data_IF_736921360011
#
_entry.id   IF_736921360011
#
_cell.length_a   1.000
_cell.length_b   1.000
_cell.length_c   1.000
_cell.angle_alpha   90.00
_cell.angle_beta   90.00
_cell.angle_gamma   90.00
#
_symmetry.space_group_name_H-M   'P 1'
#
loop_
_entity.id
_entity.type
_entity.pdbx_description
1 polymer ?
#
# COMPACT_ATOMS: atom_id res chain seq x y z
N UNK A 1 10.04 14.87 -5.25
CA UNK A 1 9.89 14.65 -3.79
C UNK A 1 11.14 15.28 -3.53
N UNK A 2 12.60 15.26 -3.71
CA UNK A 2 13.74 16.09 -3.42
C UNK A 2 13.94 17.71 -3.69
N UNK A 3 13.04 18.23 -5.18
CA UNK A 3 13.01 19.50 -5.22
C UNK A 3 11.75 20.11 -4.25
N UNK A 4 10.75 19.35 -3.80
CA UNK A 4 9.90 19.70 -3.49
C UNK A 4 10.24 19.94 -1.95
N UNK A 5 11.36 19.05 -1.21
CA UNK A 5 11.43 19.45 0.07
C UNK A 5 12.56 20.02 0.18
N UNK A 6 13.27 20.40 -0.45
CA UNK A 6 14.24 21.59 -0.93
C UNK A 6 13.82 23.26 -1.07
N UNK A 7 12.39 23.23 -1.67
CA UNK A 7 11.83 24.17 -1.82
C UNK A 7 10.42 23.98 -1.60
N UNK A 8 10.20 23.64 0.11
CA UNK A 8 8.75 23.57 0.47
C UNK A 8 8.35 24.88 0.90
N UNK A 9 7.00 25.17 0.14
CA UNK A 9 6.36 26.46 0.58
C UNK A 9 5.70 26.32 2.12
N UNK A 10 5.33 27.76 2.90
CA UNK A 10 5.16 27.91 3.88
C UNK A 10 3.66 27.11 4.26
N UNK A 11 3.30 26.55 5.38
CA UNK A 11 2.00 26.15 5.41
C UNK A 11 2.02 24.52 4.64
N UNK A 12 2.80 24.04 3.80
CA UNK A 12 3.10 22.42 2.99
C UNK A 12 3.93 21.77 4.13
N UNK A 13 3.31 20.26 3.98
CA UNK A 13 3.89 19.41 4.60
C UNK A 13 4.37 18.20 3.95
N UNK A 14 5.07 17.70 3.39
CA UNK A 14 5.50 16.42 2.86
C UNK A 14 5.53 15.15 3.86
N UNK A 15 4.51 13.79 3.51
CA UNK A 15 4.95 12.79 4.09
C UNK A 15 5.26 11.97 3.04
N UNK A 16 6.07 10.97 3.54
CA UNK A 16 6.45 9.30 2.86
C UNK A 16 6.00 8.53 3.31
N UNK A 17 4.73 7.60 3.10
CA UNK A 17 4.68 6.64 3.58
C UNK A 17 4.56 5.13 3.37
N UNK A 18 4.90 4.24 4.39
CA UNK A 18 5.24 2.91 3.76
C UNK A 18 4.59 1.70 5.10
N UNK A 19 4.50 0.82 4.79
CA UNK A 19 4.70 -0.63 5.89
C UNK A 19 6.08 -1.11 5.85
N UNK A 20 6.17 -1.14 6.90
CA UNK A 20 7.54 -1.61 6.93
C UNK A 20 6.84 -3.75 7.22
N UNK A 21 8.20 -4.35 6.77
CA UNK A 21 7.41 -5.64 6.93
C UNK A 21 7.41 -5.75 8.63
N UNK A 22 6.13 -6.73 8.79
CA UNK A 22 5.94 -6.93 10.07
C UNK A 22 7.11 -7.02 11.14
N UNK A 23 7.68 -7.19 11.99
CA UNK A 23 8.25 -7.26 12.85
C UNK A 23 7.63 -8.70 13.68
N UNK A 24 8.66 -10.27 13.61
CA UNK A 24 8.35 -11.04 14.04
C UNK A 24 9.03 -10.99 15.84
N UNK A 25 8.05 -10.78 16.66
CA UNK A 25 8.54 -11.67 17.79
C UNK A 25 9.37 -12.86 18.00
N UNK A 26 10.68 -12.05 18.80
CA UNK A 26 11.45 -13.29 18.55
C UNK A 26 11.72 -13.66 20.50
N UNK A 27 12.06 -14.91 20.69
CA UNK A 27 12.57 -15.26 22.22
C UNK A 27 14.55 -15.11 22.28
N UNK A 28 14.95 -15.20 23.28
CA UNK A 28 16.29 -15.25 23.30
C UNK A 28 16.61 -16.73 22.96
N UNK A 29 15.90 -17.46 23.86
CA UNK A 29 16.12 -18.97 24.03
C UNK A 29 14.93 -19.68 23.54
N UNK A 30 14.89 -19.12 22.38
CA UNK A 30 13.45 -20.02 21.48
C UNK A 30 13.69 -21.58 21.43
N UNK A 31 12.30 -22.08 21.96
CA UNK A 31 12.24 -23.71 21.72
C UNK A 31 11.99 -24.01 20.22
N UNK A 32 12.02 -25.39 19.93
CA UNK A 32 11.75 -25.45 18.16
C UNK A 32 10.71 -24.93 17.59
N UNK A 33 9.28 -25.26 18.57
CA UNK A 33 8.16 -25.15 18.40
C UNK A 33 7.49 -23.89 17.81
N UNK A 34 8.31 -22.83 18.83
CA UNK A 34 8.06 -21.32 18.61
C UNK A 34 8.66 -20.76 17.10
N UNK A 35 9.57 -21.61 16.17
CA UNK A 35 9.73 -20.96 15.19
C UNK A 35 8.72 -21.03 14.45
N UNK A 36 7.71 -22.07 14.14
CA UNK A 36 6.41 -21.84 13.24
C UNK A 36 5.19 -21.21 13.30
N UNK A 37 5.15 -20.17 14.79
CA UNK A 37 4.33 -19.52 14.91
C UNK A 37 4.85 -18.36 16.13
N UNK A 38 5.43 -17.29 14.90
CA UNK A 38 5.46 -16.10 15.89
C UNK A 38 4.21 -15.16 15.74
N UNK A 39 4.05 -14.25 16.82
CA UNK A 39 3.51 -13.28 17.22
C UNK A 39 4.33 -12.65 16.11
N UNK A 40 3.47 -11.27 15.14
CA UNK A 40 3.75 -10.47 14.38
C UNK A 40 3.19 -9.14 14.67
N UNK A 41 4.43 -7.42 14.54
CA UNK A 41 3.73 -6.60 14.76
C UNK A 41 3.69 -6.24 14.09
N UNK A 42 2.46 -4.90 13.54
CA UNK A 42 2.90 -4.22 12.10
C UNK A 42 3.60 -2.92 13.04
N UNK A 43 4.34 -2.60 11.81
CA UNK A 43 4.73 -1.38 11.95
C UNK A 43 4.71 -0.45 10.43
N UNK A 44 4.10 0.43 10.89
CA UNK A 44 4.17 1.69 9.49
C UNK A 44 4.89 3.23 10.31
N UNK A 45 5.74 2.99 9.06
CA UNK A 45 6.67 4.14 9.03
C UNK A 45 6.28 6.07 7.92
N UNK A 46 5.84 6.61 8.47
CA UNK A 46 5.96 7.70 7.75
C UNK A 46 7.36 8.91 8.34
N UNK A 47 8.00 9.21 7.27
CA UNK A 47 8.70 10.26 7.22
C UNK A 47 7.96 11.75 6.66
N UNK A 48 8.59 12.56 7.66
CA UNK A 48 7.67 13.81 7.43
C UNK A 48 8.72 15.10 7.91
N UNK A 49 8.50 15.77 6.58
CA UNK A 49 9.19 17.13 6.17
C UNK A 49 8.36 18.31 6.53
N UNK A 50 8.56 18.95 7.58
CA UNK A 50 7.75 20.25 7.43
C UNK A 50 8.89 21.72 8.24
N UNK A 51 8.24 22.75 8.06
CA UNK A 51 8.64 23.56 8.45
C UNK A 51 8.85 23.90 10.02
N UNK A 52 9.76 23.98 10.55
CA UNK A 52 9.99 24.20 12.24
C UNK A 52 8.99 25.35 12.72
N UNK A 53 8.58 25.03 13.35
CA UNK A 53 8.02 25.89 14.67
C UNK A 53 8.51 26.31 16.08
N UNK A 54 8.83 27.50 16.27
CA UNK A 54 8.97 28.16 17.04
C UNK A 54 9.36 27.97 18.38
N UNK A 55 8.07 27.12 19.21
CA UNK A 55 7.87 26.89 20.14
C UNK A 55 7.85 25.18 20.55
N UNK A 56 8.38 24.71 19.61
CA UNK A 56 8.48 22.93 19.50
C UNK A 56 9.53 23.26 19.40
N UNK A 57 10.56 23.29 17.85
CA UNK A 57 11.57 23.20 17.70
C UNK A 57 12.73 24.13 18.24
N UNK A 58 12.47 25.29 18.77
CA UNK A 58 13.43 25.93 19.33
C UNK A 58 13.90 27.28 18.00
N UNK A 59 13.55 26.58 17.12
CA UNK A 59 13.88 27.93 15.73
C UNK A 59 12.52 28.05 14.62
N UNK A 60 12.51 29.03 14.48
CA UNK A 60 11.59 29.63 13.56
C UNK A 60 11.70 29.25 12.50
N UNK A 61 10.62 29.26 10.83
CA UNK A 61 10.81 29.21 9.48
C UNK A 61 9.83 30.61 8.83
N UNK A 62 10.78 30.87 8.18
CA UNK A 62 10.01 31.67 7.24
C UNK A 62 10.20 32.15 6.00
N UNK A 63 9.45 32.36 4.72
CA UNK A 63 10.33 32.58 3.31
C UNK A 63 11.51 32.64 3.35
N UNK A 64 12.42 33.94 4.06
CA UNK A 64 13.03 33.81 3.15
C UNK A 64 14.24 33.27 4.13
N UNK A 65 14.37 32.32 5.19
CA UNK A 65 15.25 31.37 5.78
C UNK A 65 14.32 30.44 6.36
N UNK A 66 14.17 29.56 5.11
CA UNK A 66 13.05 28.54 5.23
C UNK A 66 14.15 27.42 6.57
N UNK A 67 13.29 26.80 7.34
CA UNK A 67 13.93 25.48 8.21
C UNK A 67 13.21 24.49 8.14
N UNK A 68 13.79 23.47 7.17
CA UNK A 68 12.87 21.89 7.36
C UNK A 68 13.07 20.90 8.65
N UNK A 69 12.18 20.40 8.85
CA UNK A 69 12.62 19.42 9.89
C UNK A 69 12.03 18.28 9.16
N UNK A 70 12.79 17.02 9.40
CA UNK A 70 12.41 15.67 8.95
C UNK A 70 12.04 14.74 10.74
N UNK A 71 11.34 14.49 10.77
CA UNK A 71 10.90 13.27 11.98
C UNK A 71 10.42 12.18 11.23
N UNK A 72 10.54 11.05 12.38
CA UNK A 72 10.04 9.90 11.59
C UNK A 72 8.78 9.47 12.26
N UNK A 73 7.94 9.16 12.27
CA UNK A 73 6.65 8.82 12.46
C UNK A 73 6.29 7.26 12.37
N UNK A 74 5.95 6.45 13.24
CA UNK A 74 5.61 5.31 13.60
C UNK A 74 4.57 5.06 14.71
N UNK A 75 3.74 4.50 13.42
CA UNK A 75 2.49 3.67 14.07
C UNK A 75 2.60 1.86 14.21
N UNK A 76 2.37 1.63 15.65
CA UNK A 76 2.65 -0.01 15.81
C UNK A 76 1.20 -0.67 16.51
N UNK A 77 1.26 -1.61 15.92
CA UNK A 77 -0.24 -1.97 16.01
C UNK A 77 0.15 -3.61 15.71
N UNK A 78 -0.82 -4.10 16.26
CA UNK A 78 -1.19 -5.68 16.24
C UNK A 78 -2.27 -5.87 15.65
N UNK A 79 -2.77 -4.83 14.77
CA UNK A 79 -3.66 -5.34 13.24
C UNK A 79 -3.07 -5.31 12.10
N UNK A 80 -2.80 -6.46 11.04
CA UNK A 80 -2.08 -6.50 10.40
C UNK A 80 -2.81 -6.73 8.94
N UNK A 81 -3.98 -6.41 8.75
CA UNK A 81 -4.71 -5.89 7.35
C UNK A 81 -4.32 -4.91 6.70
N UNK A 82 -3.27 -4.03 6.66
CA UNK A 82 -2.88 -2.99 6.09
C UNK A 82 -3.84 -2.58 4.92
N UNK A 83 -4.69 -2.23 5.37
CA UNK A 83 -6.22 -1.97 4.29
C UNK A 83 -6.35 -0.59 3.97
N UNK A 84 -7.26 0.15 3.46
CA UNK A 84 -7.36 1.65 3.33
C UNK A 84 -7.86 2.58 4.61
N UNK A 85 -8.63 1.19 5.62
CA UNK A 85 -8.73 1.72 6.94
C UNK A 85 -7.70 2.19 7.94
N UNK A 86 -6.28 0.82 7.93
CA UNK A 86 -5.33 1.21 8.23
C UNK A 86 -4.59 3.06 7.63
N UNK A 87 -4.63 2.92 6.83
CA UNK A 87 -3.83 3.77 6.29
C UNK A 87 -4.85 5.52 6.25
N UNK A 88 -6.05 5.63 6.13
CA UNK A 88 -6.51 6.34 6.89
C UNK A 88 -5.95 7.06 8.38
N UNK A 89 -6.24 6.30 8.87
CA UNK A 89 -5.83 5.68 10.69
C UNK A 89 -4.47 6.61 10.75
N UNK A 90 -3.37 6.07 10.21
CA UNK A 90 -2.32 6.52 10.45
C UNK A 90 -1.97 7.56 9.84
N UNK A 91 -3.10 8.28 8.46
CA UNK A 91 -3.07 9.68 8.32
C UNK A 91 -3.80 10.87 9.46
N UNK A 92 -5.07 10.44 9.79
CA UNK A 92 -5.77 11.05 10.93
C UNK A 92 -4.40 10.93 12.52
N UNK A 93 -3.54 10.18 12.77
CA UNK A 93 -3.02 10.54 13.68
C UNK A 93 -1.66 11.18 13.24
N UNK A 94 -1.15 11.30 11.83
CA UNK A 94 -0.77 12.75 11.47
C UNK A 94 -0.88 13.51 11.57
N UNK A 95 -1.94 13.93 11.30
CA UNK A 95 -2.84 15.04 11.51
C UNK A 95 -3.12 16.01 13.00
N UNK A 96 -3.18 15.14 14.00
CA UNK A 96 -3.50 15.46 15.14
C UNK A 96 -2.19 15.59 15.62
N UNK A 97 -1.07 14.84 15.64
CA UNK A 97 0.28 15.19 16.12
C UNK A 97 0.61 16.94 15.51
N UNK A 98 0.76 17.13 13.98
CA UNK A 98 1.03 18.45 13.30
C UNK A 98 -0.04 19.63 14.22
N UNK A 99 -1.13 19.18 13.98
CA UNK A 99 -2.27 19.92 15.16
C UNK A 99 -1.41 19.88 16.53
N UNK A 100 -1.24 19.21 17.41
CA UNK A 100 -0.43 19.36 18.63
C UNK A 100 0.56 19.78 18.83
N UNK A 101 1.44 19.93 17.79
CA UNK A 101 2.78 21.20 17.78
C UNK A 101 2.34 22.53 17.20
N UNK A 102 1.14 22.45 16.96
CA UNK A 102 1.00 24.29 16.18
C UNK A 102 1.11 23.97 14.87
N UNK A 103 1.67 23.22 14.16
CA UNK A 103 2.27 23.25 12.74
C UNK A 103 1.16 23.46 11.65
N UNK A 104 0.67 24.49 11.49
CA UNK A 104 -0.54 25.09 10.69
C UNK A 104 0.00 24.56 9.01
N UNK A 105 -1.21 23.43 8.71
CA UNK A 105 -0.56 23.05 7.24
C UNK A 105 -1.89 22.93 6.91
N UNK A 106 -1.51 23.70 5.82
CA UNK A 106 -2.93 24.18 4.20
C UNK A 106 -2.88 23.19 3.41
N UNK A 107 -1.42 22.58 2.95
CA UNK A 107 -1.12 21.40 1.81
C UNK A 107 -0.42 20.58 1.97
N UNK A 108 -0.72 19.10 2.11
CA UNK A 108 -0.14 17.80 2.57
C UNK A 108 0.03 17.53 1.05
N UNK A 109 1.67 16.85 0.80
CA UNK A 109 1.88 16.09 0.14
C UNK A 109 2.21 14.91 0.43
N UNK A 110 1.52 14.07 -0.40
CA UNK A 110 1.84 12.42 0.68
C UNK A 110 2.49 11.68 -0.46
N UNK A 111 3.69 10.63 -0.38
CA UNK A 111 4.59 10.31 -1.24
C UNK A 111 4.68 8.89 -0.50
N UNK A 112 4.15 7.38 -1.52
CA UNK A 112 3.89 6.00 -1.17
C UNK A 112 4.50 5.01 -2.19
N UNK A 113 4.33 3.89 -2.12
CA UNK A 113 5.10 3.00 -3.12
C UNK A 113 3.50 2.65 -4.13
N UNK A 114 2.29 3.05 -3.99
CA UNK A 114 1.41 3.11 -4.33
C UNK A 114 1.01 1.63 -4.53
N UNK A 115 0.98 0.55 -3.29
CA UNK A 115 0.34 -0.71 -3.27
C UNK A 115 -0.94 -0.82 -3.62
N UNK A 116 -1.90 -1.49 -4.09
CA UNK A 116 -3.36 -1.28 -4.65
C UNK A 116 -3.91 -1.98 -3.24
N UNK A 117 -3.33 -2.59 -2.65
CA UNK A 117 -4.06 -3.04 -1.19
C UNK A 117 -3.87 -1.87 -0.47
N UNK A 118 -3.15 -1.14 -0.21
CA UNK A 118 -3.13 -0.15 0.63
C UNK A 118 -3.15 0.90 0.58
N UNK A 119 -2.59 1.67 -0.42
CA UNK A 119 -2.57 3.70 -0.81
C UNK A 119 -3.11 3.57 -2.16
N UNK A 120 -3.10 2.73 -2.99
CA UNK A 120 -3.64 3.11 -4.51
C UNK A 120 -4.81 2.19 -4.35
N UNK A 121 -5.56 1.67 -3.37
CA UNK A 121 -7.30 1.16 -4.18
C UNK A 121 -8.11 1.97 -4.52
N UNK A 122 -9.27 1.80 -4.73
CA UNK A 122 -10.18 2.45 -5.13
C UNK A 122 -10.86 2.97 -3.54
N UNK A 123 -10.96 2.24 -3.04
CA UNK A 123 -11.70 2.96 -1.26
C UNK A 123 -10.71 3.77 -0.61
N UNK A 124 -9.07 3.54 -1.33
CA UNK A 124 -7.79 4.73 -0.55
C UNK A 124 -7.98 5.97 -1.34
N UNK A 125 -8.80 6.28 -3.14
CA UNK A 125 -9.16 6.76 -3.26
C UNK A 125 -10.27 7.37 -3.40
N UNK A 126 -11.07 6.89 -2.78
CA UNK A 126 -12.31 7.89 -2.11
C UNK A 126 -12.17 8.56 -1.16
N UNK A 127 -11.43 7.86 0.00
CA UNK A 127 -10.67 8.15 1.02
C UNK A 127 -10.13 9.32 0.86
N UNK A 128 -9.24 9.52 0.31
CA UNK A 128 -8.04 10.94 -0.69
C UNK A 128 -9.71 12.02 -0.61
N UNK A 129 -10.57 11.64 -1.37
CA UNK A 129 -11.42 12.68 -1.72
C UNK A 129 -12.00 13.52 -0.51
N UNK A 130 -11.93 12.79 0.46
CA UNK A 130 -12.75 13.54 1.65
C UNK A 130 -11.49 13.72 2.76
N UNK A 131 -10.27 13.67 2.68
CA UNK A 131 -9.50 14.02 2.85
C UNK A 131 -9.17 15.15 3.62
N UNK A 132 -9.55 16.34 2.75
CA UNK A 132 -9.33 17.44 2.91
C UNK A 132 -10.13 17.54 4.25
N UNK A 133 -11.76 17.51 4.14
CA UNK A 133 -12.23 17.90 5.17
C UNK A 133 -12.27 16.65 6.57
N UNK A 134 -11.77 15.98 6.32
CA UNK A 134 -11.33 14.48 7.82
C UNK A 134 -10.28 15.26 8.59
N UNK A 135 -9.16 16.06 7.61
CA UNK A 135 -8.21 16.27 8.53
C UNK A 135 -7.39 17.84 8.62
N UNK A 136 -8.73 18.57 7.88
CA UNK A 136 -9.02 19.92 7.99
C UNK A 136 -8.19 20.75 6.78
N UNK A 137 -7.38 19.97 5.83
CA UNK A 137 -6.28 20.80 4.95
C UNK A 137 -7.09 21.36 3.32
N UNK A 138 -6.77 22.13 3.15
CA UNK A 138 -7.03 22.77 2.21
C UNK A 138 -7.13 22.06 0.75
N UNK A 139 -5.81 21.31 0.83
CA UNK A 139 -5.65 20.20 -0.35
C UNK A 139 -4.80 19.38 0.21
N UNK A 140 -4.99 18.01 -0.15
CA UNK A 140 -4.10 16.71 -0.21
C UNK A 140 -3.99 16.51 -1.82
N UNK A 141 -2.36 16.03 -1.69
CA UNK A 141 -1.68 16.15 -3.08
C UNK A 141 -1.07 14.05 -3.07
N UNK A 142 -1.79 13.50 -3.17
CA UNK A 142 -1.12 11.75 -2.91
C UNK A 142 -0.31 11.66 -4.77
N UNK A 143 0.98 11.52 -4.11
CA UNK A 143 1.79 11.10 -5.32
C UNK A 143 2.39 9.14 -5.20
N UNK A 144 2.20 8.38 -5.89
CA UNK A 144 2.78 7.19 -6.36
C UNK A 144 3.61 6.90 -6.91
N UNK A 145 4.74 6.52 -6.07
CA UNK A 145 6.26 6.04 -6.87
C UNK A 145 6.30 4.71 -7.93
N UNK A 146 6.71 4.43 -9.01
CA UNK A 146 6.73 3.23 -9.36
C UNK A 146 6.87 2.01 -8.85
N UNK A 147 5.83 0.83 -9.23
CA UNK A 147 6.16 -0.18 -8.21
C UNK A 147 7.68 -0.51 -8.10
N UNK A 148 7.88 -1.09 -6.96
CA UNK A 148 9.02 -1.77 -6.93
C UNK A 148 10.50 -0.38 -6.80
N UNK A 149 9.88 1.09 -7.02
CA UNK A 149 10.80 2.21 -6.97
C UNK A 149 11.05 2.99 -5.94
N UNK A 150 10.14 2.76 -5.10
CA UNK A 150 10.00 3.40 -3.59
C UNK A 150 10.94 3.05 -2.60
N UNK A 151 12.26 2.95 -2.64
CA UNK A 151 13.45 2.45 -1.59
C UNK A 151 13.59 3.88 -1.30
N UNK A 152 13.58 4.02 0.06
CA UNK A 152 13.65 5.63 0.56
C UNK A 152 14.03 5.34 2.48
N UNK A 153 14.46 6.58 2.92
CA UNK A 153 14.31 6.60 4.43
C UNK A 153 13.65 5.77 5.08
N UNK A 154 12.24 5.58 4.57
CA UNK A 154 11.45 4.70 5.66
C UNK A 154 11.70 2.84 5.86
N UNK A 155 12.53 2.82 4.26
CA UNK A 155 12.65 1.16 4.69
C UNK A 155 13.79 1.25 5.83
N UNK A 156 15.18 2.51 6.25
CA UNK A 156 15.72 2.60 6.84
C UNK A 156 15.34 2.69 8.31
N UNK A 157 14.30 3.54 8.44
CA UNK A 157 13.80 4.07 9.46
C UNK A 157 12.95 2.37 10.40
N UNK A 158 12.25 2.02 9.66
CA UNK A 158 11.27 0.66 9.84
C UNK A 158 12.59 -0.18 10.12
N UNK A 159 13.99 -0.72 9.13
CA UNK A 159 14.61 -1.32 9.60
C UNK A 159 15.39 -1.19 11.02
N UNK A 160 15.66 -0.13 10.99
CA UNK A 160 16.35 0.31 12.52
C UNK A 160 15.67 0.23 13.58
N UNK A 161 14.11 0.06 13.87
CA UNK A 161 13.49 0.27 15.03
C UNK A 161 13.03 -1.53 15.03
N UNK A 162 13.16 -2.89 14.13
CA UNK A 162 13.32 -3.77 13.85
C UNK A 162 14.67 -4.63 14.74
N UNK A 163 15.94 -3.90 13.95
CA UNK A 163 17.10 -4.07 14.57
C UNK A 163 17.57 -3.70 15.96
N UNK A 164 17.17 -2.57 16.23
CA UNK A 164 17.22 -1.85 17.99
C UNK A 164 16.49 -3.03 18.81
N UNK A 165 14.84 -3.65 18.28
CA UNK A 165 14.18 -4.34 18.96
C UNK A 165 15.10 -6.31 19.04
N UNK A 166 15.28 -6.53 18.07
CA UNK A 166 16.13 -7.80 18.11
C UNK A 166 17.65 -7.50 19.04
N UNK A 167 18.15 -6.62 18.89
CA UNK A 167 19.44 -6.50 19.61
C UNK A 167 19.09 -6.64 21.28
N UNK A 168 17.95 -5.45 21.54
CA UNK A 168 17.71 -5.94 23.10
C UNK A 168 16.81 -7.33 23.26
N UNK A 169 16.15 -8.19 22.45
CA UNK A 169 16.00 -8.94 22.65
C UNK A 169 17.33 -10.53 23.02
N UNK A 170 17.65 -10.22 21.75
CA UNK A 170 19.30 -11.07 22.09
C UNK A 170 20.32 -10.76 22.92
N UNK A 171 20.83 -9.38 23.33
CA UNK A 171 21.26 -9.41 24.68
C UNK A 171 20.28 -9.61 25.87
N UNK A 172 19.61 -10.36 25.93
CA UNK A 172 18.71 -10.30 27.14
C UNK A 172 18.12 -8.98 28.03
N UNK A 173 18.24 -7.93 27.56
CA UNK A 173 17.62 -6.67 27.84
C UNK A 173 16.11 -6.37 27.96
N UNK A 174 15.69 -6.92 27.23
CA UNK A 174 14.08 -7.02 27.46
C UNK A 174 13.71 -8.02 26.46
N UNK A 175 12.39 -8.30 26.78
CA UNK A 175 11.54 -8.97 26.54
C UNK A 175 9.89 -8.89 25.34
N UNK A 176 10.29 -8.56 24.15
CA UNK A 176 9.61 -8.12 23.71
C UNK A 176 8.39 -9.12 22.56
N UNK A 177 7.45 -9.24 23.02
CA UNK A 177 6.63 -10.77 22.80
C UNK A 177 4.90 -10.03 21.78
N UNK A 178 4.87 -8.91 22.12
CA UNK A 178 3.60 -7.81 21.88
C UNK A 178 3.83 -7.18 21.00
N UNK A 179 2.62 -6.27 20.46
CA UNK A 179 2.79 -4.93 19.58
C UNK A 179 2.62 -3.47 20.84
N UNK A 180 2.82 -4.12 22.03
CA UNK A 180 2.68 -2.92 23.48
C UNK A 180 4.22 -3.09 23.65
N UNK A 181 4.58 -4.18 23.84
CA UNK A 181 5.95 -4.59 24.42
C UNK A 181 7.17 -3.84 23.14
N UNK A 182 6.82 -3.63 22.08
CA UNK A 182 7.70 -3.02 21.06
C UNK A 182 7.26 -1.58 21.05
N UNK A 183 6.11 -1.26 20.99
CA UNK A 183 5.97 0.57 21.62
C UNK A 183 6.34 1.03 22.38
N UNK A 184 6.21 -0.34 23.67
CA UNK A 184 6.62 1.14 25.21
C UNK A 184 8.23 0.99 25.36
N UNK A 185 9.42 -0.69 24.11
CA UNK A 185 10.55 -0.30 24.06
C UNK A 185 10.91 0.96 23.25
N UNK A 186 10.58 0.83 22.41
CA UNK A 186 11.01 2.15 21.10
C UNK A 186 10.49 3.42 21.52
N UNK A 187 9.10 3.85 22.44
CA UNK A 187 9.11 5.19 23.08
C UNK A 187 10.17 5.07 23.90
N UNK A 188 10.81 4.46 24.91
CA UNK A 188 11.40 4.56 26.04
C UNK A 188 12.80 4.79 25.52
N UNK A 189 13.22 4.12 24.76
CA UNK A 189 14.74 4.23 24.35
C UNK A 189 15.31 4.45 22.79
N UNK A 190 13.83 4.56 21.80
CA UNK A 190 14.45 5.12 20.49
C UNK A 190 13.77 6.62 20.37
N UNK A 191 12.94 7.21 21.13
CA UNK A 191 12.37 8.30 20.55
C UNK A 191 13.94 9.58 20.46
N UNK A 192 14.77 9.55 21.31
CA UNK A 192 15.79 10.58 20.64
C UNK A 192 17.03 9.85 19.42
N UNK A 193 16.85 11.25 19.05
CA UNK A 193 18.04 10.85 17.87
C UNK A 193 19.37 11.32 17.95
N UNK A 194 20.19 10.85 17.93
CA UNK A 194 22.16 11.31 17.80
C UNK A 194 22.04 12.91 16.99
N UNK A 195 22.89 13.36 17.60
CA UNK A 195 23.01 14.58 17.06
C UNK A 195 23.65 14.77 15.88
N UNK A 196 24.16 13.71 15.49
CA UNK A 196 24.61 13.80 13.87
C UNK A 196 23.57 13.13 12.81
N UNK A 197 22.29 12.84 13.36
CA UNK A 197 21.29 12.14 12.34
C UNK A 197 20.57 13.49 11.89
N UNK A 198 20.62 13.15 10.27
CA UNK A 198 19.31 13.90 9.89
C UNK A 198 17.82 13.75 9.88
N UNK A 199 17.34 12.93 11.08
CA UNK A 199 16.46 13.06 11.88
C UNK A 199 16.56 14.05 13.05
N UNK A 200 15.37 14.57 13.09
CA UNK A 200 15.42 15.50 14.42
C UNK A 200 14.90 14.84 15.78
N UNK A 201 13.84 13.66 15.27
CA UNK A 201 13.47 13.15 16.10
C UNK A 201 12.47 11.82 15.78
N UNK A 202 11.88 10.74 16.52
CA UNK A 202 11.15 9.98 16.34
C UNK A 202 10.00 10.11 17.17
N UNK A 203 9.03 9.73 16.54
CA UNK A 203 7.45 9.73 17.22
C UNK A 203 7.18 8.38 17.39
N UNK A 204 6.40 7.96 18.59
CA UNK A 204 5.67 6.43 18.19
C UNK A 204 4.01 6.94 19.02
N UNK A 205 3.54 6.10 18.04
CA UNK A 205 1.98 6.00 18.10
C UNK A 205 1.98 4.51 18.41
N UNK A 206 0.91 3.91 19.18
CA UNK A 206 0.42 3.20 19.48
C UNK A 206 -1.44 2.37 18.95
N UNK A 207 -1.75 1.87 18.17
CA UNK A 207 -2.83 1.67 17.82
C UNK A 207 -3.08 -0.08 17.95
N UNK A 208 -4.31 -0.20 18.89
CA UNK A 208 -4.80 -1.14 19.31
C UNK A 208 -5.61 -1.75 17.63
N UNK A 209 -6.31 -1.39 17.64
CA UNK A 209 -7.79 -2.06 16.63
C UNK A 209 -7.59 -0.53 15.65
N UNK A 210 -7.83 -0.64 13.87
CA UNK A 210 -8.12 0.18 13.44
C UNK A 210 -9.88 -0.26 13.02
N UNK A 211 -10.36 1.10 12.99
CA UNK A 211 -12.24 1.17 13.10
C UNK A 211 -12.14 1.11 11.71
N UNK A 212 -13.04 0.25 11.13
CA UNK A 212 -13.75 -0.50 9.93
C UNK A 212 -15.31 -0.20 9.59
N UNK A 213 -15.57 0.64 10.59
CA UNK A 213 -16.97 0.77 10.47
C UNK A 213 -17.37 2.03 9.67
N UNK A 214 -16.73 2.59 8.76
CA UNK A 214 -16.61 3.75 7.89
C UNK A 214 -16.99 3.14 6.30
N UNK A 215 -18.67 3.85 6.09
CA UNK A 215 -19.04 3.73 5.02
C UNK A 215 -19.05 3.99 3.86
N UNK A 216 -17.36 3.74 3.53
CA UNK A 216 -16.53 4.52 2.98
C UNK A 216 -15.93 3.66 1.88
N UNK A 217 -16.76 2.53 0.83
CA UNK A 217 -16.94 1.66 0.26
C UNK A 217 -17.12 2.46 -1.64
N UNK A 218 -16.12 2.37 -2.57
CA UNK A 218 -16.33 3.02 -3.57
C UNK A 218 -16.31 2.17 -4.73
N UNK A 219 -16.79 2.18 -5.71
CA UNK A 219 -16.72 1.99 -7.08
C UNK A 219 -15.25 1.72 -7.59
N UNK A 220 -14.70 1.04 -8.28
CA UNK A 220 -13.13 0.93 -9.14
C UNK A 220 -13.32 1.72 -10.01
N UNK A 221 -11.92 2.40 -9.96
CA UNK A 221 -11.35 3.82 -10.79
C UNK A 221 -10.73 3.45 -11.57
N UNK A 222 -11.06 3.62 -13.12
CA UNK A 222 -10.60 3.25 -14.46
C UNK A 222 -9.10 3.62 -14.37
N UNK A 223 -8.17 2.47 -14.84
CA UNK A 223 -6.70 2.93 -15.24
C UNK A 223 -5.95 3.44 -14.07
N UNK A 224 -6.72 3.07 -12.87
CA UNK A 224 -5.75 3.38 -11.41
C UNK A 224 -4.73 3.06 -11.49
N UNK A 225 -3.87 2.20 -12.38
CA UNK A 225 -2.45 1.69 -12.27
C UNK A 225 -1.29 3.03 -12.98
N UNK A 226 -2.07 3.63 -13.82
CA UNK A 226 -1.16 4.53 -14.80
C UNK A 226 -1.45 5.83 -14.26
N UNK A 227 -2.03 5.81 -12.86
CA UNK A 227 -2.46 7.52 -12.33
C UNK A 227 -1.24 7.46 -11.23
N UNK A 228 -0.13 8.31 -11.26
CA UNK A 228 1.04 8.59 -10.02
C UNK A 228 0.89 9.95 -9.15
N UNK A 229 -0.37 10.50 -9.46
CA UNK A 229 -0.66 11.79 -9.46
C UNK A 229 -2.16 12.29 -8.66
N UNK A 230 -2.88 12.42 -7.64
CA UNK A 230 -4.07 12.66 -7.19
C UNK A 230 -4.22 13.43 -6.76
N UNK A 231 -4.98 14.84 -6.49
CA UNK A 231 -4.91 15.63 -5.89
C UNK A 231 -6.73 15.73 -5.53
N UNK A 232 -6.98 16.15 -3.69
CA UNK A 232 -8.39 16.61 -3.21
C UNK A 232 -8.52 18.00 -2.77
N UNK A 233 -9.46 18.51 -3.29
CA UNK A 233 -9.76 19.75 -2.66
C UNK A 233 -11.13 19.81 -2.35
N UNK A 234 -12.17 19.14 -2.69
CA UNK A 234 -13.67 19.41 -2.58
C UNK A 234 -13.78 17.85 -2.15
N UNK A 235 -15.32 17.34 -1.38
CA UNK A 235 -15.36 16.19 -0.56
C UNK A 235 -15.93 15.38 -2.02
N UNK A 236 -15.89 14.09 -2.27
CA UNK A 236 -16.10 13.06 -3.55
C UNK A 236 -15.69 13.40 -4.41
N UNK A 237 -14.69 14.21 -5.07
CA UNK A 237 -13.88 14.75 -6.07
C UNK A 237 -12.23 14.58 -6.23
N UNK A 238 -11.92 13.81 -7.47
CA UNK A 238 -10.60 13.98 -7.52
C UNK A 238 -9.93 14.28 -8.91
N UNK A 239 -8.85 14.88 -8.88
CA UNK A 239 -8.37 14.89 -10.20
C UNK A 239 -7.18 14.78 -10.10
N UNK A 240 -6.95 13.60 -11.10
CA UNK A 240 -5.66 12.48 -11.38
C UNK A 240 -4.85 13.28 -12.64
N UNK A 241 -3.81 12.56 -12.36
CA UNK A 241 -2.94 12.35 -13.55
C UNK A 241 -2.00 11.46 -13.67
N UNK A 242 -1.55 11.15 -14.80
CA UNK A 242 0.01 10.28 -14.99
C UNK A 242 1.04 10.18 -13.96
N UNK A 243 1.57 11.57 -14.15
CA UNK A 243 2.87 11.64 -13.44
C UNK A 243 3.29 13.08 -12.92
N UNK A 244 3.46 13.24 -11.41
CA UNK A 244 3.52 14.36 -10.69
C UNK A 244 4.40 15.39 -10.90
N UNK A 245 4.14 16.89 -11.13
CA UNK A 245 5.23 17.60 -11.46
C UNK A 245 5.83 18.37 -10.03
N UNK A 246 7.29 18.72 -10.16
CA UNK A 246 7.58 19.30 -8.94
C UNK A 246 9.11 19.69 -9.30
N UNK A 247 8.86 20.02 -10.97
CA UNK A 247 10.34 20.81 -11.04
C UNK A 247 9.91 22.07 -12.00
N UNK A 248 8.91 22.54 -11.94
CA UNK A 248 8.44 23.62 -12.01
C UNK A 248 8.02 24.30 -10.76
N UNK A 249 8.10 25.69 -11.06
CA UNK A 249 7.79 26.72 -9.78
C UNK A 249 6.33 27.08 -9.66
N UNK A 250 5.53 26.62 -10.59
CA UNK A 250 3.74 26.89 -10.45
C UNK A 250 2.93 25.46 -10.15
N UNK A 251 4.06 24.59 -10.24
CA UNK A 251 3.47 23.72 -9.50
C UNK A 251 3.97 23.42 -8.00
N UNK A 252 5.16 23.77 -7.66
CA UNK A 252 5.61 23.92 -6.35
C UNK A 252 4.46 24.50 -5.54
N UNK A 253 4.12 25.87 -5.97
CA UNK A 253 3.42 26.74 -5.32
C UNK A 253 1.91 26.72 -5.64
N UNK A 254 1.60 25.47 -6.08
CA UNK A 254 -0.02 25.03 -6.20
C UNK A 254 -0.63 25.73 -7.44
N UNK A 255 -0.30 26.65 -8.29
CA UNK A 255 -0.85 27.31 -9.80
C UNK A 255 -0.91 25.78 -10.88
N UNK A 256 -1.35 24.86 -10.78
CA UNK A 256 -1.32 23.76 -11.55
C UNK A 256 -1.30 24.07 -13.06
N UNK A 257 -2.45 25.12 -13.24
CA UNK A 257 -2.78 25.18 -14.66
C UNK A 257 -1.92 26.07 -15.60
N UNK A 258 -0.69 26.53 -15.27
CA UNK A 258 0.43 26.67 -15.46
C UNK A 258 1.28 26.33 -15.79
N UNK A 259 1.50 24.62 -15.50
CA UNK A 259 2.63 23.24 -15.48
C UNK A 259 3.60 23.70 -16.86
N UNK A 260 4.43 23.67 -16.91
CA UNK A 260 4.98 24.07 -18.36
C UNK A 260 5.24 22.46 -18.56
N UNK A 261 5.10 21.32 -17.68
CA UNK A 261 5.25 20.20 -18.62
C UNK A 261 4.20 19.66 -18.70
N UNK A 262 3.18 19.94 -18.82
CA UNK A 262 1.66 19.16 -19.38
C UNK A 262 1.85 18.50 -20.80
N UNK A 263 2.60 18.74 -21.49
CA UNK A 263 2.74 18.14 -22.73
C UNK A 263 3.50 16.63 -22.76
N UNK A 264 4.28 16.51 -21.77
CA UNK A 264 5.23 15.72 -21.04
C UNK A 264 4.38 14.53 -19.84
N UNK A 265 3.60 15.25 -19.21
CA UNK A 265 2.81 14.27 -18.03
C UNK A 265 2.00 14.00 -17.90
N UNK A 266 1.09 14.78 -19.40
CA UNK A 266 -0.52 14.59 -19.16
C UNK A 266 -1.12 15.89 -18.59
N UNK A 267 -2.83 15.87 -18.93
CA UNK A 267 -3.19 16.70 -18.67
C UNK A 267 -4.29 15.90 -16.78
N UNK A 268 -4.63 16.87 -15.95
CA UNK A 268 -5.30 16.37 -14.91
C UNK A 268 -6.80 15.73 -15.72
N UNK A 269 -7.34 15.13 -14.68
CA UNK A 269 -8.84 14.60 -15.41
C UNK A 269 -9.46 14.36 -13.78
N UNK A 270 -10.54 15.01 -14.41
CA UNK A 270 -11.46 15.11 -13.05
C UNK A 270 -12.39 13.86 -12.56
N UNK A 271 -12.40 12.75 -11.41
CA UNK A 271 -13.00 11.56 -11.67
C UNK A 271 -14.02 11.73 -10.30
N UNK A 272 -15.00 12.28 -10.39
CA UNK A 272 -15.97 11.81 -9.18
C UNK A 272 -16.26 10.32 -8.41
N UNK A 273 -16.11 10.43 -7.55
CA UNK A 273 -15.73 9.42 -6.73
C UNK A 273 -17.48 8.56 -6.50
N UNK A 274 -17.73 6.89 -6.88
CA UNK A 274 -18.74 7.07 -6.47
C UNK A 274 -18.66 6.11 -5.17
N UNK A 275 -19.84 5.96 -4.38
CA UNK A 275 -20.13 5.07 -3.35
C UNK A 275 -20.56 3.82 -3.78
N UNK A 276 -20.38 2.76 -2.76
CA UNK A 276 -21.11 1.39 -3.59
C UNK A 276 -22.60 1.32 -2.86
N UNK A 277 -23.15 1.73 -2.16
CA UNK A 277 -24.06 1.90 -1.76
C UNK A 277 -24.98 2.60 -2.55
N UNK A 278 -24.47 3.87 -2.93
CA UNK A 278 -25.47 4.47 -3.73
C UNK A 278 -25.54 4.11 -5.47
N UNK A 279 -24.92 2.55 -5.71
CA UNK A 279 -25.46 2.11 -7.43
C UNK A 279 -26.26 1.06 -6.80
N UNK A 280 -26.61 0.49 -5.75
CA UNK A 280 -27.13 -0.52 -5.68
C UNK A 280 -28.32 0.12 -5.48
N UNK A 281 -29.14 1.56 -5.36
CA UNK A 281 -30.15 1.79 -5.22
C UNK A 281 -30.98 2.26 -7.03
N UNK A 282 -29.92 1.77 -8.20
CA UNK A 282 -30.53 1.51 -9.38
C UNK A 282 -30.50 0.55 -10.43
N UNK A 283 -30.07 -0.78 -9.62
CA UNK A 283 -30.56 -1.89 -10.25
C UNK A 283 -30.51 -2.86 -8.75
N UNK A 284 -32.10 -3.28 -8.92
CA UNK A 284 -32.22 -4.66 -8.61
C UNK A 284 -31.59 -5.75 -9.40
N UNK A 285 -30.49 -6.29 -9.46
CA UNK A 285 -30.42 -7.43 -10.09
C UNK A 285 -29.50 -8.03 -9.30
N UNK A 286 -29.87 -8.81 -8.45
CA UNK A 286 -28.99 -9.89 -7.02
C UNK A 286 -27.59 -10.64 -7.83
N UNK A 287 -26.61 -9.70 -7.15
CA UNK A 287 -25.29 -10.36 -7.34
C UNK A 287 -25.19 -9.95 -5.64
N UNK A 288 -25.35 -11.61 -4.99
CA UNK A 288 -24.48 -11.76 -3.23
C UNK A 288 -23.19 -12.60 -3.63
N UNK A 289 -22.29 -10.98 -3.55
CA UNK A 289 -20.49 -11.55 -3.40
C UNK A 289 -20.81 -10.76 -1.84
N UNK A 290 -21.01 -11.81 -1.10
CA UNK A 290 -20.33 -11.68 0.30
C UNK A 290 -18.83 -11.74 0.45
N UNK A 291 -18.32 -10.71 1.04
CA UNK A 291 -16.74 -10.82 0.93
C UNK A 291 -15.78 -12.42 1.38
N UNK A 292 -15.09 -12.80 0.27
CA UNK A 292 -13.71 -13.32 0.60
C UNK A 292 -12.82 -12.06 0.20
N UNK A 293 -12.16 -11.79 0.91
CA UNK A 293 -10.16 -11.13 0.48
C UNK A 293 -10.14 -11.97 -0.95
N UNK A 294 -10.52 -11.77 -2.10
CA UNK A 294 -10.21 -12.23 -2.96
C UNK A 294 -8.35 -11.66 -3.56
N UNK A 295 -6.83 -12.75 -3.18
CA UNK A 295 -6.13 -12.63 -3.85
C UNK A 295 -6.20 -12.00 -5.29
N UNK A 296 -6.08 -11.11 -5.63
CA UNK A 296 -6.04 -10.10 -7.40
C UNK A 296 -6.25 -11.37 -7.92
N UNK A 297 -6.94 -11.37 -8.56
CA UNK A 297 -7.93 -12.74 -9.73
C UNK A 297 -7.07 -12.56 -10.37
N UNK A 298 -5.78 -13.56 -10.49
CA UNK A 298 -4.50 -13.37 -11.87
C UNK A 298 -5.12 -13.87 -13.10
N UNK A 299 -6.03 -14.35 -13.16
CA UNK A 299 -6.88 -15.11 -13.62
C UNK A 299 -7.33 -13.80 -15.39
N UNK A 300 -7.80 -12.58 -14.91
CA UNK A 300 -8.12 -11.23 -15.59
C UNK A 300 -7.40 -11.29 -16.45
N UNK A 301 -5.90 -11.66 -16.46
CA UNK A 301 -4.33 -11.45 -17.01
C UNK A 301 -4.12 -12.64 -18.27
N UNK A 302 -4.82 -13.77 -17.67
CA UNK A 302 -4.70 -14.70 -18.70
C UNK A 302 -5.52 -14.87 -20.14
N UNK A 303 -5.04 -14.60 -21.28
CA UNK A 303 -5.53 -14.51 -22.61
C UNK A 303 -5.15 -15.86 -23.42
N UNK A 304 -5.55 -16.05 -24.52
CA UNK A 304 -4.81 -17.27 -25.21
C UNK A 304 -3.08 -16.87 -25.83
N UNK A 305 -2.68 -18.10 -25.09
CA UNK A 305 -1.21 -18.04 -25.58
C UNK A 305 -0.15 -17.82 -24.15
N UNK A 306 -1.30 -17.12 -23.06
CA UNK A 306 -0.83 -16.82 -21.78
C UNK A 306 -0.05 -18.03 -21.55
N UNK A 307 1.32 -18.26 -20.56
CA UNK A 307 1.80 -18.91 -19.80
C UNK A 307 1.41 -18.55 -18.42
N UNK A 308 1.01 -19.59 -17.55
CA UNK A 308 0.37 -19.60 -16.32
C UNK A 308 0.60 -20.79 -15.31
N UNK A 309 1.19 -20.12 -14.24
CA UNK A 309 1.25 -21.73 -13.36
C UNK A 309 -0.08 -21.77 -12.89
N UNK A 310 -1.02 -22.76 -12.37
CA UNK A 310 -1.72 -23.52 -11.75
C UNK A 310 -1.22 -23.99 -10.70
N UNK A 311 -1.52 -23.48 -9.31
CA UNK A 311 -1.63 -24.92 -7.94
C UNK A 311 -1.96 -26.05 -8.20
N UNK A 312 -0.90 -26.56 -7.77
CA UNK A 312 -1.04 -28.21 -8.19
C UNK A 312 -1.67 -28.60 -6.57
N UNK A 313 -2.93 -29.58 -6.03
CA UNK A 313 -2.77 -30.21 -5.09
C UNK A 313 -2.41 -31.54 -4.54
N UNK A 314 -1.08 -31.57 -5.04
CA UNK A 314 0.13 -33.07 -5.50
C UNK A 314 1.40 -32.10 -4.95
N UNK A 315 1.43 -33.33 -3.43
CA UNK A 315 2.18 -32.93 -2.13
C UNK A 315 3.56 -32.86 -2.87
N UNK A 316 3.84 -33.38 -4.25
CA UNK A 316 5.24 -33.87 -4.89
C UNK A 316 5.78 -32.64 -5.39
N UNK A 317 4.43 -31.90 -6.07
CA UNK A 317 4.99 -30.90 -6.94
C UNK A 317 3.44 -29.59 -6.75
N UNK A 318 4.20 -28.50 -6.14
CA UNK A 318 3.65 -27.58 -5.71
C UNK A 318 2.87 -26.58 -6.91
N UNK A 319 2.96 -26.73 -8.18
CA UNK A 319 2.23 -26.20 -9.30
C UNK A 319 2.52 -26.90 -10.51
N UNK A 320 1.57 -26.76 -11.77
CA UNK A 320 1.93 -27.16 -13.09
C UNK A 320 1.86 -26.16 -13.99
N UNK A 321 2.74 -25.61 -14.85
CA UNK A 321 2.57 -24.63 -15.77
C UNK A 321 1.37 -25.20 -17.02
N UNK A 322 0.84 -24.10 -17.32
CA UNK A 322 0.01 -24.17 -18.55
C UNK A 322 0.59 -23.26 -19.45
N UNK A 323 0.01 -23.57 -21.41
CA UNK A 323 -0.08 -22.94 -21.97
C UNK A 323 -1.87 -22.80 -22.62
N UNK A 324 -2.29 -21.41 -21.80
CA UNK A 324 -4.04 -21.43 -22.28
C UNK A 324 -3.60 -21.60 -24.06
N UNK A 325 -4.91 -22.34 -24.12
CA UNK A 325 -5.60 -22.64 -25.94
C UNK A 325 -6.63 -21.39 -26.12
N UNK A 326 -6.87 -20.99 -24.97
CA UNK A 326 -8.37 -20.12 -25.49
C UNK A 326 -8.19 -18.98 -24.13
N UNK A 327 -8.79 -17.74 -24.43
CA UNK A 327 -9.70 -17.03 -22.96
C UNK A 327 -10.69 -17.85 -22.41
N UNK A 328 -10.11 -17.39 -20.76
CA UNK A 328 -10.74 -17.90 -19.64
C UNK A 328 -12.34 -17.74 -20.11
N UNK A 329 -13.10 -18.86 -20.12
CA UNK A 329 -14.67 -19.16 -20.16
C UNK A 329 -15.45 -19.13 -18.58
N UNK A 330 -16.51 -18.82 -18.76
CA UNK A 330 -17.77 -19.37 -17.85
C UNK A 330 -18.50 -20.27 -18.39
N UNK A 331 -18.32 -21.66 -17.84
CA UNK A 331 -18.82 -22.90 -18.27
C UNK A 331 -20.47 -22.65 -18.22
N UNK A 332 -20.97 -22.79 -19.58
CA UNK A 332 -22.51 -23.01 -19.53
C UNK A 332 -23.40 -24.29 -19.66
N UNK A 333 -22.03 -25.33 -19.25
CA UNK A 333 -22.87 -26.71 -18.98
C UNK A 333 -21.23 -27.25 -17.80
N UNK A 334 -21.33 -27.98 -17.27
CA UNK A 334 -20.66 -28.82 -16.33
C UNK A 334 -19.66 -29.77 -17.79
N UNK A 335 -18.33 -29.89 -17.36
CA UNK A 335 -17.55 -29.88 -18.21
C UNK A 335 -16.60 -30.75 -18.01
N UNK A 336 -16.23 -31.76 -18.94
CA UNK A 336 -15.17 -32.75 -17.70
C UNK A 336 -14.13 -33.16 -18.85
N UNK A 337 -12.17 -32.79 -18.12
CA UNK A 337 -11.26 -33.08 -19.35
C UNK A 337 -11.11 -34.11 -19.04
N UNK A 338 -10.26 -34.73 -20.06
CA UNK A 338 -9.26 -35.91 -20.32
C UNK A 338 -8.47 -36.61 -19.57
N UNK A 339 -7.92 -35.69 -17.82
CA UNK A 339 -7.67 -36.04 -16.77
C UNK A 339 -8.50 -36.55 -15.46
N UNK A 340 -9.87 -36.30 -15.68
CA UNK A 340 -10.42 -36.49 -14.95
C UNK A 340 -11.24 -35.68 -14.37
N UNK A 341 -10.55 -34.60 -14.71
CA UNK A 341 -11.02 -33.13 -13.92
C UNK A 341 -12.17 -32.70 -14.41
N UNK A 342 -13.33 -32.61 -13.61
CA UNK A 342 -14.96 -32.34 -13.52
C UNK A 342 -14.94 -30.88 -12.96
N UNK A 343 -15.86 -29.62 -13.79
CA UNK A 343 -16.38 -28.52 -12.86
C UNK A 343 -17.83 -28.46 -13.70
N UNK A 344 -18.36 -27.45 -12.68
CA UNK A 344 -19.99 -27.45 -13.13
C UNK A 344 -20.06 -26.18 -13.77
N UNK A 345 -21.26 -26.23 -14.19
CA UNK A 345 -21.67 -24.54 -15.17
C UNK A 345 -21.69 -23.79 -14.03
N UNK A 346 -21.52 -22.53 -14.42
CA UNK A 346 -21.31 -21.42 -13.91
C UNK A 346 -19.05 -21.43 -13.41
N UNK A 347 -18.80 -22.45 -13.27
CA UNK A 347 -17.56 -21.92 -12.98
C UNK A 347 -16.35 -21.46 -14.05
N UNK A 348 -15.56 -20.27 -13.91
CA UNK A 348 -14.79 -19.80 -14.90
C UNK A 348 -13.55 -20.41 -14.57
N UNK A 349 -13.39 -21.20 -16.05
CA UNK A 349 -12.01 -22.24 -16.20
C UNK A 349 -10.90 -21.23 -17.14
N UNK A 350 -10.01 -21.94 -17.37
CA UNK A 350 -8.95 -22.21 -18.39
C UNK A 350 -9.11 -23.13 -19.12
N UNK A 351 -8.81 -23.01 -20.41
CA UNK A 351 -8.55 -24.78 -21.03
C UNK A 351 -6.86 -24.37 -21.28
N UNK A 352 -6.00 -25.36 -21.44
CA UNK A 352 -4.64 -25.16 -21.74
C UNK A 352 -4.15 -26.57 -22.33
N UNK A 353 -2.92 -26.22 -22.16
CA UNK A 353 -1.91 -27.45 -22.23
C UNK A 353 -0.65 -27.41 -21.25
N UNK A 354 -0.35 -28.40 -20.52
CA UNK A 354 0.60 -28.89 -19.63
C UNK A 354 2.04 -28.93 -20.47
N UNK A 355 2.94 -27.82 -19.80
CA UNK A 355 4.35 -28.59 -20.00
C UNK A 355 5.17 -29.59 -18.75
N UNK A 356 5.61 -30.71 -19.89
CA UNK A 356 6.12 -31.66 -19.31
C UNK A 356 7.77 -31.32 -18.62
N UNK A 357 8.37 -31.20 -17.89
CA UNK A 357 10.08 -31.67 -17.83
C UNK A 357 10.27 -32.68 -18.96
N UNK A 358 11.89 -32.05 -19.00
CA UNK A 358 12.27 -32.87 -20.09
C UNK A 358 13.61 -33.19 -19.55
N UNK A 359 13.91 -34.89 -19.06
CA UNK A 359 15.27 -34.91 -18.32
C UNK A 359 15.09 -34.61 -16.61
N UNK A 360 14.17 -35.45 -16.55
CA UNK A 360 13.74 -34.46 -14.99
C UNK A 360 14.24 -33.18 -14.65
N UNK A 361 14.59 -32.19 -15.69
CA UNK A 361 15.23 -30.59 -14.83
C UNK A 361 14.19 -29.89 -15.25
N UNK A 362 13.75 -29.31 -13.80
CA UNK A 362 12.79 -28.39 -14.07
C UNK A 362 12.87 -27.07 -15.13
N UNK A 363 13.84 -26.75 -15.06
CA UNK A 363 14.31 -25.81 -16.09
C UNK A 363 14.29 -25.86 -17.70
N UNK A 364 14.16 -26.88 -18.17
CA UNK A 364 13.92 -27.70 -19.78
C UNK A 364 11.90 -28.04 -20.16
N UNK A 365 11.48 -27.53 -20.21
CA UNK A 365 9.82 -27.68 -19.93
C UNK A 365 9.52 -28.09 -21.81
N UNK A 366 8.54 -28.99 -22.35
CA UNK A 366 8.01 -29.20 -23.08
C UNK A 366 6.77 -29.35 -23.62
N UNK A 367 6.21 -28.32 -24.11
CA UNK A 367 4.46 -28.15 -24.29
C UNK A 367 3.93 -29.60 -24.86
N UNK A 368 3.16 -30.15 -23.85
CA UNK A 368 2.43 -31.75 -24.41
C UNK A 368 0.73 -30.84 -24.91
N UNK A 369 0.70 -30.83 -26.39
CA UNK A 369 -0.32 -30.91 -27.19
C UNK A 369 -1.09 -32.31 -26.77
N UNK A 370 -0.66 -33.28 -26.52
CA UNK A 370 -1.70 -34.53 -26.80
C UNK A 370 -2.96 -34.57 -26.14
N UNK A 371 -3.11 -33.50 -24.75
CA UNK A 371 -4.12 -33.85 -24.11
C UNK A 371 -4.49 -32.18 -23.42
N UNK A 372 -5.51 -31.66 -23.93
CA UNK A 372 -5.94 -30.38 -23.20
C UNK A 372 -6.15 -30.66 -22.19
N UNK A 373 -6.48 -29.43 -20.99
CA UNK A 373 -6.35 -30.10 -19.70
C UNK A 373 -7.66 -28.02 -19.25
N UNK A 374 -8.52 -28.71 -18.33
CA UNK A 374 -9.29 -27.59 -17.73
C UNK A 374 -8.81 -27.31 -16.51
N UNK A 375 -8.50 -26.39 -16.00
CA UNK A 375 -8.06 -25.74 -14.99
C UNK A 375 -9.01 -24.61 -14.28
N UNK A 376 -9.39 -24.23 -13.12
CA UNK A 376 -10.35 -23.64 -12.68
C UNK A 376 -10.00 -22.07 -12.45
N UNK A 377 -10.12 -21.00 -12.64
CA UNK A 377 -9.65 -19.92 -12.61
C UNK A 377 -8.88 -19.41 -11.39
N UNK A 378 -9.54 -19.72 -10.18
CA UNK A 378 -9.66 -19.82 -8.77
C UNK A 378 -7.94 -19.76 -8.56
N UNK A 379 -7.02 -21.05 -9.34
CA UNK A 379 -6.00 -21.71 -9.04
C UNK A 379 -4.89 -21.02 -9.29
N UNK A 380 -5.05 -19.96 -10.62
CA UNK A 380 -4.07 -19.16 -10.91
C UNK A 380 -2.88 -18.65 -10.04
N UNK A 381 -1.77 -18.96 -10.30
CA UNK A 381 -0.71 -18.36 -9.18
C UNK A 381 0.24 -17.31 -10.17
#
# INVERSE_FOLDING_TARGET
MKSLVENLPIGHCVTVHDFSENYKCTEQNEIQSTYFQKLEVSLHVTILHRHSVLEYDGKDSTEEEPNIVTEQFFVISPDQKHDHHYTHCVQNLVSEYLKSINCEISVMHEFTDGCSSQYKSRHCMGDVSYSCSDFGYAKILPNYFETSHARGPQDAAGGFIKKQADLAVIRGTHVIQSSSDLFDYAQSNLSTTADSSKCSRRIFRYVDSVNRDRDRNFLPVKENRKIHQVRSFDDGEIFVRKLSCYSCQSCIVGNYSTCMNDAQLGTYNKIKMVKESEHNDSNADSDNDEGVDDETNICDSVSKGTIFAVKADDTDCPYYILRASKDPIILRKTATDRWGASYHQGNKVIHGYYFNTIDNNPFKLKLSKRIPAIVPALSVI
#
